data_IF_264826717819
#
_entry.id   IF_264826717819
#
_cell.length_a   1.000
_cell.length_b   1.000
_cell.length_c   1.000
_cell.angle_alpha   90.00
_cell.angle_beta   90.00
_cell.angle_gamma   90.00
#
_symmetry.space_group_name_H-M   'P 1'
#
loop_
_entity.id
_entity.type
_entity.pdbx_description
1 polymer ?
#
# COMPACT_ATOMS: atom_id res chain seq x y z
N UNK A 1 8.44 2.59 -45.33
CA UNK A 1 6.66 1.64 -44.31
C UNK A 1 7.40 1.73 -42.99
N UNK A 2 6.50 2.66 -41.88
CA UNK A 2 6.72 2.97 -40.51
C UNK A 2 6.37 1.44 -40.23
N UNK A 3 6.98 0.75 -39.13
CA UNK A 3 7.31 -0.78 -38.35
C UNK A 3 6.26 -0.27 -37.28
N UNK A 4 5.72 -0.75 -37.32
CA UNK A 4 4.68 -1.15 -35.46
C UNK A 4 6.00 -2.08 -35.13
N UNK A 5 6.23 -1.75 -33.55
CA UNK A 5 7.29 -2.38 -32.69
C UNK A 5 5.93 -2.92 -31.37
N UNK A 6 6.46 -3.94 -30.84
CA UNK A 6 5.93 -3.81 -29.30
C UNK A 6 7.33 -4.25 -28.51
N UNK A 7 6.56 -3.65 -27.64
CA UNK A 7 7.88 -3.13 -26.55
C UNK A 7 7.77 -3.63 -25.29
N UNK A 8 8.64 -4.67 -24.54
CA UNK A 8 8.45 -5.04 -22.97
C UNK A 8 8.98 -3.84 -22.41
N UNK A 9 8.63 -2.86 -21.70
CA UNK A 9 9.27 -1.88 -20.46
C UNK A 9 9.00 -3.11 -19.40
N UNK A 10 10.21 -3.35 -18.28
CA UNK A 10 10.28 -4.66 -17.08
C UNK A 10 11.00 -4.01 -15.84
N UNK A 11 10.69 -3.36 -15.52
CA UNK A 11 11.21 -3.14 -13.84
C UNK A 11 11.94 -4.17 -12.93
N UNK A 12 13.27 -3.84 -12.68
CA UNK A 12 13.90 -5.28 -12.33
C UNK A 12 13.57 -5.44 -10.73
N UNK A 13 13.44 -4.25 -9.44
CA UNK A 13 13.85 -4.84 -8.41
C UNK A 13 12.23 -5.42 -7.49
N UNK A 14 11.73 -6.52 -7.25
CA UNK A 14 10.64 -6.71 -6.95
C UNK A 14 9.34 -7.60 -7.93
N UNK A 15 10.18 -6.80 -9.64
CA UNK A 15 9.31 -7.29 -10.57
C UNK A 15 10.22 -8.44 -11.07
N UNK A 16 10.79 -8.54 -12.00
CA UNK A 16 11.51 -9.35 -12.75
C UNK A 16 12.51 -10.16 -11.73
N UNK A 17 13.27 -9.58 -10.96
CA UNK A 17 13.91 -10.20 -10.12
C UNK A 17 13.09 -9.95 -8.57
N UNK A 18 12.91 -11.77 -8.17
CA UNK A 18 12.03 -11.58 -6.86
C UNK A 18 13.10 -12.84 -6.41
N UNK A 19 13.62 -13.06 -5.14
CA UNK A 19 14.53 -13.71 -4.07
C UNK A 19 15.85 -13.71 -4.76
N UNK A 20 16.66 -12.98 -5.86
CA UNK A 20 17.76 -12.94 -6.05
C UNK A 20 17.71 -14.19 -7.41
N UNK A 21 16.76 -14.12 -8.20
CA UNK A 21 16.13 -14.99 -8.87
C UNK A 21 15.55 -14.13 -9.96
N UNK A 22 15.04 -14.74 -11.06
CA UNK A 22 14.24 -14.42 -11.99
C UNK A 22 12.76 -14.60 -11.80
N UNK A 23 11.89 -13.88 -12.34
CA UNK A 23 10.27 -14.70 -12.07
C UNK A 23 9.97 -15.12 -13.13
N UNK A 24 10.17 -15.98 -13.13
CA UNK A 24 9.84 -17.22 -13.76
C UNK A 24 8.43 -16.85 -14.75
N UNK A 25 7.04 -16.49 -14.14
CA UNK A 25 5.89 -16.30 -14.83
C UNK A 25 5.66 -15.05 -15.43
N UNK A 26 6.62 -14.07 -14.77
CA UNK A 26 6.81 -12.86 -15.79
C UNK A 26 8.19 -13.43 -17.25
N UNK A 27 8.86 -14.00 -16.93
CA UNK A 27 9.85 -14.80 -18.01
C UNK A 27 9.02 -15.44 -19.13
N UNK A 28 7.64 -16.51 -18.72
CA UNK A 28 6.94 -16.80 -19.60
C UNK A 28 5.78 -15.82 -20.31
N UNK A 29 5.84 -14.97 -19.60
CA UNK A 29 5.04 -13.70 -20.22
C UNK A 29 5.82 -13.04 -21.25
N UNK A 30 6.66 -13.16 -21.28
CA UNK A 30 8.00 -12.18 -21.79
C UNK A 30 8.32 -13.40 -23.21
N UNK A 31 8.55 -14.50 -23.00
CA UNK A 31 8.32 -15.20 -23.98
C UNK A 31 7.56 -15.55 -25.24
N UNK A 32 6.64 -15.18 -24.43
CA UNK A 32 4.97 -15.92 -25.61
C UNK A 32 4.32 -14.51 -26.11
N UNK A 33 4.84 -13.66 -25.46
CA UNK A 33 4.34 -11.94 -26.11
C UNK A 33 5.35 -11.80 -27.27
N UNK A 34 6.40 -12.64 -27.34
CA UNK A 34 7.60 -11.92 -28.80
C UNK A 34 7.63 -11.02 -28.85
N UNK A 35 8.26 -9.89 -28.17
CA UNK A 35 8.66 -8.44 -28.02
C UNK A 35 9.36 -8.17 -28.90
N UNK A 36 9.50 -7.16 -29.78
CA UNK A 36 10.19 -6.92 -30.81
C UNK A 36 11.75 -6.14 -30.03
N UNK A 37 11.09 -5.63 -28.89
CA UNK A 37 12.61 -4.96 -27.82
C UNK A 37 11.79 -5.25 -26.35
N UNK A 38 12.53 -6.07 -25.68
CA UNK A 38 12.54 -5.99 -23.71
C UNK A 38 13.22 -5.10 -23.32
N UNK A 39 13.28 -4.38 -22.42
CA UNK A 39 14.30 -2.94 -21.90
C UNK A 39 13.96 -3.35 -20.61
N UNK A 40 15.01 -3.31 -20.02
CA UNK A 40 14.84 -3.14 -18.23
C UNK A 40 15.05 -1.32 -18.20
N UNK A 41 13.75 -1.35 -17.36
CA UNK A 41 13.01 0.13 -17.16
C UNK A 41 13.20 0.27 -15.68
N UNK A 42 14.71 1.04 -15.29
CA UNK A 42 14.58 0.85 -13.71
C UNK A 42 15.46 2.35 -13.23
N UNK A 43 15.38 2.76 -12.39
CA UNK A 43 15.58 4.03 -11.51
C UNK A 43 16.87 3.34 -10.63
N UNK A 44 18.11 3.25 -11.41
CA UNK A 44 19.34 2.61 -10.70
C UNK A 44 20.80 3.61 -11.24
N UNK A 45 20.97 4.19 -10.55
CA UNK A 45 22.24 5.00 -10.73
C UNK A 45 23.51 4.25 -9.53
N UNK A 46 24.97 4.95 -9.73
CA UNK A 46 26.04 4.17 -8.83
C UNK A 46 25.42 4.72 -7.38
N UNK A 47 25.48 5.56 -7.12
CA UNK A 47 25.00 6.52 -5.56
C UNK A 47 23.50 4.79 -5.18
N UNK A 48 22.39 5.05 -6.15
CA UNK A 48 21.56 3.88 -5.24
C UNK A 48 21.76 2.61 -5.67
N UNK A 49 22.68 2.38 -6.31
CA UNK A 49 23.20 0.95 -6.16
C UNK A 49 24.03 0.55 -4.93
N UNK A 50 24.47 1.64 -4.48
CA UNK A 50 25.61 1.31 -3.07
C UNK A 50 24.59 0.89 -1.93
N UNK A 51 23.35 1.05 -1.84
CA UNK A 51 22.02 0.71 -0.79
C UNK A 51 21.84 -0.41 -1.81
N UNK A 52 21.17 -0.84 -2.89
CA UNK A 52 20.42 -1.72 -2.94
C UNK A 52 21.72 -3.21 -3.49
N UNK A 53 22.87 -3.16 -3.70
CA UNK A 53 23.80 -4.35 -3.49
C UNK A 53 24.30 -5.01 -2.41
N UNK A 54 24.59 -3.92 -1.04
CA UNK A 54 24.20 -4.38 -0.15
C UNK A 54 23.00 -5.50 0.82
N UNK A 55 22.19 -5.08 0.20
CA UNK A 55 20.98 -5.87 0.62
C UNK A 55 21.09 -7.37 -0.59
N UNK A 56 21.70 -7.65 -1.66
CA UNK A 56 21.57 -8.54 -2.31
C UNK A 56 22.92 -9.59 -2.30
N UNK A 57 24.03 -9.56 -0.92
CA UNK A 57 24.94 -10.02 -0.99
C UNK A 57 25.11 -11.69 -1.30
N UNK A 58 23.64 -12.51 -0.78
CA UNK A 58 23.95 -13.73 -1.18
C UNK A 58 22.76 -14.10 -2.44
N UNK A 59 22.28 -12.91 -2.80
CA UNK A 59 21.55 -13.54 -4.42
C UNK A 59 22.53 -14.19 -5.68
N UNK A 60 22.03 -14.77 -6.50
CA UNK A 60 23.01 -15.45 -7.70
C UNK A 60 22.67 -14.34 -8.46
N UNK A 61 21.91 -13.09 -8.95
CA UNK A 61 21.67 -12.05 -9.43
C UNK A 61 21.64 -11.19 -8.65
N UNK A 62 22.80 -10.54 -8.50
CA UNK A 62 23.42 -8.96 -7.83
C UNK A 62 22.91 -8.07 -8.42
N UNK A 63 23.60 -7.90 -9.35
CA UNK A 63 24.09 -6.48 -10.23
C UNK A 63 22.56 -6.34 -11.65
N UNK A 64 22.30 -5.25 -11.68
CA UNK A 64 21.97 -4.62 -13.18
C UNK A 64 22.80 -6.13 -14.49
N UNK A 65 23.48 -5.77 -14.25
CA UNK A 65 24.05 -6.50 -15.45
C UNK A 65 23.85 -7.99 -15.48
N UNK A 66 23.58 -8.65 -14.43
CA UNK A 66 23.77 -10.10 -14.21
C UNK A 66 22.25 -10.23 -14.61
N UNK A 67 21.30 -9.62 -14.72
CA UNK A 67 20.00 -9.36 -14.67
C UNK A 67 19.45 -9.45 -16.14
N UNK A 68 20.65 -8.54 -17.10
CA UNK A 68 20.37 -8.56 -18.28
C UNK A 68 20.79 -9.21 -19.15
N UNK A 69 22.02 -9.89 -18.55
CA UNK A 69 22.76 -11.15 -19.36
C UNK A 69 21.84 -12.45 -19.08
N UNK A 70 21.52 -12.81 -17.87
CA UNK A 70 20.59 -14.33 -17.76
C UNK A 70 19.50 -13.99 -18.51
N UNK A 71 18.54 -12.68 -18.52
CA UNK A 71 17.37 -12.61 -19.25
C UNK A 71 17.59 -12.57 -20.64
N UNK A 72 18.74 -11.76 -20.90
CA UNK A 72 19.16 -12.02 -22.22
C UNK A 72 18.72 -13.24 -22.84
N UNK A 73 19.61 -14.37 -22.04
CA UNK A 73 20.64 -15.68 -22.36
C UNK A 73 19.02 -16.62 -22.10
N UNK A 74 17.86 -16.36 -21.67
CA UNK A 74 16.44 -17.15 -21.60
C UNK A 74 15.81 -16.83 -22.48
N UNK A 75 15.95 -15.65 -23.08
CA UNK A 75 14.92 -15.13 -24.10
C UNK A 75 15.46 -15.07 -25.52
N UNK A 76 16.83 -15.46 -25.73
CA UNK A 76 17.62 -15.87 -27.20
C UNK A 76 17.58 -14.40 -27.78
N UNK A 77 17.43 -13.08 -27.11
CA UNK A 77 17.50 -11.76 -27.54
C UNK A 77 18.26 -10.67 -26.63
N UNK A 78 18.91 -9.78 -27.42
CA UNK A 78 19.51 -8.85 -26.49
C UNK A 78 18.70 -7.79 -25.48
N UNK A 79 18.80 -7.82 -24.42
CA UNK A 79 18.03 -7.24 -23.24
C UNK A 79 18.57 -5.69 -23.50
N UNK A 80 17.99 -4.63 -23.36
CA UNK A 80 18.41 -3.37 -23.29
C UNK A 80 17.98 -2.78 -21.84
N UNK A 81 19.45 -1.60 -21.47
CA UNK A 81 18.77 -1.15 -20.30
C UNK A 81 18.44 0.14 -20.06
N UNK A 82 17.67 0.13 -20.12
CA UNK A 82 17.32 2.38 -19.80
C UNK A 82 17.18 2.63 -18.30
N UNK A 83 17.82 3.88 -18.15
CA UNK A 83 17.78 3.68 -15.96
C UNK A 83 17.24 5.68 -16.85
N UNK A 84 16.87 5.66 -14.90
CA UNK A 84 15.98 7.01 -15.16
C UNK A 84 17.29 8.62 -15.12
N UNK A 85 18.26 8.25 -15.44
CA UNK A 85 19.83 9.00 -15.48
C UNK A 85 19.98 8.98 -16.73
N UNK A 86 19.71 8.16 -17.48
CA UNK A 86 20.51 8.21 -19.32
C UNK A 86 20.24 9.73 -19.72
N UNK A 87 19.07 10.31 -19.72
CA UNK A 87 19.33 11.77 -20.16
C UNK A 87 20.50 12.55 -19.40
N UNK A 88 20.76 12.69 -18.65
CA UNK A 88 21.39 13.27 -17.55
C UNK A 88 23.36 12.94 -18.51
N UNK A 89 23.54 11.74 -18.73
CA UNK A 89 24.62 11.32 -19.19
C UNK A 89 24.77 10.88 -20.25
N UNK A 90 23.61 11.03 -21.30
CA UNK A 90 23.97 11.58 -23.05
C UNK A 90 22.33 10.89 -23.10
N UNK A 91 22.78 10.13 -24.41
CA UNK A 91 21.26 9.33 -25.06
C UNK A 91 20.67 8.45 -24.03
N UNK A 92 19.61 7.79 -24.72
CA UNK A 92 18.91 6.26 -23.77
C UNK A 92 19.95 5.10 -24.18
N UNK A 93 20.07 4.74 -23.06
CA UNK A 93 20.83 3.14 -22.95
C UNK A 93 22.58 3.54 -22.53
N UNK A 94 22.81 5.07 -22.57
CA UNK A 94 23.98 4.73 -22.30
C UNK A 94 25.07 4.99 -21.06
N UNK A 95 24.02 5.06 -20.32
CA UNK A 95 24.48 4.73 -18.83
C UNK A 95 24.75 3.71 -18.27
N UNK A 96 24.14 3.17 -19.05
CA UNK A 96 24.48 1.05 -18.59
C UNK A 96 25.34 0.48 -18.05
N UNK A 97 26.51 1.18 -19.61
CA UNK A 97 27.94 0.80 -19.19
C UNK A 97 28.84 0.99 -18.32
N UNK A 98 28.31 2.85 -17.67
CA UNK A 98 29.08 3.08 -16.74
C UNK A 98 28.49 2.34 -15.31
N UNK A 99 27.07 2.36 -15.25
CA UNK A 99 26.67 1.59 -14.23
C UNK A 99 27.27 -0.01 -14.02
N UNK A 100 27.36 -0.58 -15.10
CA UNK A 100 27.97 -1.96 -15.32
C UNK A 100 29.45 -2.12 -14.45
N UNK A 101 30.19 -0.97 -14.81
CA UNK A 101 31.77 -0.55 -14.31
C UNK A 101 31.39 -0.61 -12.52
N UNK A 102 31.01 0.55 -12.58
CA UNK A 102 30.85 1.09 -11.41
C UNK A 102 30.28 -0.34 -10.70
N UNK A 103 29.34 -1.11 -10.38
CA UNK A 103 28.67 -2.12 -9.87
C UNK A 103 29.35 -3.73 -9.73
N UNK A 104 30.58 -3.71 -10.56
CA UNK A 104 31.62 -4.86 -10.27
C UNK A 104 32.57 -4.54 -9.69
N UNK A 105 32.93 -3.16 -9.50
CA UNK A 105 34.00 -2.52 -8.66
C UNK A 105 33.72 -2.23 -7.48
N UNK A 106 32.23 -2.20 -7.23
CA UNK A 106 31.34 -1.85 -5.67
C UNK A 106 31.55 -2.94 -4.99
N UNK A 107 30.93 -4.26 -5.67
CA UNK A 107 30.85 -5.47 -5.32
C UNK A 107 32.41 -6.14 -4.42
N UNK A 108 33.30 -5.62 -5.41
CA UNK A 108 34.93 -6.09 -4.94
C UNK A 108 35.07 -4.86 -3.50
N UNK A 109 34.47 -3.88 -3.72
CA UNK A 109 34.66 -2.89 -2.20
C UNK A 109 33.73 -3.92 -0.98
N UNK A 110 32.53 -3.57 -1.70
CA UNK A 110 31.53 -4.66 0.11
C UNK A 110 32.87 -5.63 0.20
N UNK A 111 33.31 -6.83 -0.07
CA UNK A 111 33.83 -8.03 0.02
C UNK A 111 35.26 -7.59 0.49
N UNK A 112 35.70 -6.16 0.27
CA UNK A 112 36.82 -5.50 0.94
C UNK A 112 36.65 -4.96 2.12
N UNK A 113 35.96 -4.37 2.04
CA UNK A 113 34.79 -3.26 3.13
C UNK A 113 34.77 -4.47 4.61
N UNK A 114 34.44 -4.72 4.70
CA UNK A 114 34.10 -5.92 6.13
C UNK A 114 35.47 -5.46 6.93
N UNK A 115 36.25 -6.17 5.84
CA UNK A 115 37.92 -5.91 7.11
C UNK A 115 38.04 -4.61 6.94
N UNK A 116 38.03 -3.31 6.14
CA UNK A 116 37.89 -2.03 6.83
C UNK A 116 36.95 -1.46 8.28
N UNK A 117 35.76 -2.43 7.98
CA UNK A 117 34.46 -2.00 9.26
C UNK A 117 35.07 -2.16 10.36
N UNK A 118 35.61 -4.11 10.39
CA UNK A 118 36.32 -4.87 11.14
C UNK A 118 37.67 -3.71 11.87
N UNK A 119 38.51 -3.26 11.39
CA UNK A 119 39.46 -2.28 11.52
C UNK A 119 38.99 -1.80 12.55
N UNK A 120 38.22 -0.45 11.89
CA UNK A 120 37.81 0.92 12.54
C UNK A 120 37.20 0.34 14.00
N UNK A 121 36.04 -0.50 14.13
CA UNK A 121 35.75 -1.46 15.61
C UNK A 121 36.61 -1.02 16.37
N UNK A 122 37.67 -1.93 15.62
CA UNK A 122 38.93 -2.26 16.46
C UNK A 122 40.11 -1.26 16.98
N UNK A 123 39.62 -0.05 16.60
CA UNK A 123 40.70 0.70 16.59
C UNK A 123 39.78 1.60 17.96
N UNK A 124 38.40 1.76 17.73
CA UNK A 124 37.87 2.07 19.03
C UNK A 124 37.76 1.72 20.14
N UNK A 125 37.51 0.08 20.19
CA UNK A 125 38.23 -0.39 20.99
C UNK A 125 39.05 -0.25 21.83
N UNK A 126 40.16 -0.35 20.91
CA UNK A 126 41.92 -0.11 21.59
C UNK A 126 41.07 1.26 22.61
N UNK A 127 40.42 2.53 21.46
CA UNK A 127 41.05 3.42 21.81
C UNK A 127 40.01 3.48 23.35
N UNK A 128 39.21 3.03 23.28
CA UNK A 128 38.19 2.65 24.18
C UNK A 128 38.86 2.00 25.70
N UNK A 129 39.43 1.05 25.38
CA UNK A 129 40.04 0.63 26.47
C UNK A 129 41.44 1.54 27.35
N UNK A 130 42.44 1.89 26.68
CA UNK A 130 42.91 2.90 26.47
C UNK A 130 42.75 3.81 27.64
N UNK A 131 41.51 4.27 27.21
CA UNK A 131 40.81 6.03 27.96
C UNK A 131 40.24 5.60 29.47
N UNK A 132 40.23 4.08 29.74
CA UNK A 132 39.45 4.06 30.78
C UNK A 132 40.65 3.99 31.70
N UNK A 133 40.24 5.27 32.94
CA UNK A 133 40.82 5.33 34.29
C UNK A 133 41.44 4.35 34.96
N UNK A 134 40.92 3.66 34.90
CA UNK A 134 40.96 2.58 36.13
C UNK A 134 41.64 1.31 35.73
N UNK A 135 42.64 1.38 34.18
CA UNK A 135 43.35 0.74 33.91
C UNK A 135 44.66 0.91 34.09
N UNK A 136 45.83 0.31 34.28
CA UNK A 136 47.12 0.56 33.76
C UNK A 136 47.65 0.22 32.60
N UNK A 137 48.86 0.85 32.16
CA UNK A 137 48.81 0.55 30.33
C UNK A 137 48.88 -0.57 30.44
N UNK A 138 49.65 -1.52 31.23
CA UNK A 138 49.73 -2.89 31.11
C UNK A 138 48.59 -3.77 30.91
N UNK A 139 47.75 -3.71 32.05
CA UNK A 139 46.28 -4.05 32.12
C UNK A 139 45.63 -3.90 30.68
N UNK A 140 45.67 -2.49 30.18
CA UNK A 140 45.26 -1.89 29.05
C UNK A 140 45.82 -3.13 27.69
N UNK A 141 46.65 -3.20 27.72
CA UNK A 141 47.66 -3.86 26.79
C UNK A 141 47.23 -5.49 27.12
N UNK A 142 47.28 -6.25 28.05
CA UNK A 142 46.60 -7.64 28.45
C UNK A 142 45.15 -7.57 27.65
N UNK A 143 44.25 -6.97 28.16
CA UNK A 143 42.92 -6.56 27.71
C UNK A 143 42.99 -7.04 26.38
N UNK A 144 43.61 -5.98 25.23
CA UNK A 144 43.36 -5.78 24.08
C UNK A 144 43.57 -7.64 23.40
N UNK A 145 44.62 -8.22 23.82
CA UNK A 145 45.57 -9.19 23.87
C UNK A 145 44.35 -10.38 24.11
N UNK A 146 44.08 -10.13 25.20
CA UNK A 146 42.66 -11.15 25.28
C UNK A 146 41.40 -11.60 24.35
N UNK A 147 41.44 -10.18 23.95
CA UNK A 147 39.81 -9.51 22.76
C UNK A 147 40.54 -10.18 21.73
N UNK A 148 42.10 -10.33 21.39
CA UNK A 148 41.90 -10.79 20.00
C UNK A 148 42.19 -9.74 19.19
N UNK A 149 41.94 -8.65 19.47
CA UNK A 149 42.20 -7.04 18.40
C UNK A 149 43.17 -7.44 17.86
N UNK A 150 42.82 -7.40 16.63
CA UNK A 150 43.48 -7.67 15.52
C UNK A 150 43.84 -6.44 14.41
N UNK A 151 44.43 -5.52 14.32
CA UNK A 151 44.45 -4.18 13.13
C UNK A 151 44.78 -4.68 11.72
N UNK A 152 44.29 -4.63 10.84
CA UNK A 152 44.91 -4.59 9.47
C UNK A 152 46.70 -3.63 9.53
N UNK A 153 47.64 -4.60 8.80
CA UNK A 153 48.74 -3.72 8.33
C UNK A 153 48.50 -2.42 7.43
N UNK A 154 49.03 -1.31 7.79
CA UNK A 154 49.04 -0.42 7.17
C UNK A 154 48.69 0.12 5.58
N UNK A 155 49.53 -0.92 5.15
CA UNK A 155 49.80 -0.98 3.96
C UNK A 155 48.20 -1.26 3.04
N UNK A 156 47.85 -2.20 3.57
CA UNK A 156 46.69 -2.95 3.31
C UNK A 156 45.58 -2.16 3.73
N UNK A 157 45.59 -1.53 4.83
CA UNK A 157 44.11 -0.18 5.30
C UNK A 157 44.17 1.10 4.30
N UNK A 158 45.54 1.22 4.00
CA UNK A 158 45.66 2.19 2.91
C UNK A 158 45.28 2.47 1.65
N UNK A 159 45.31 1.01 1.32
CA UNK A 159 44.91 0.23 -0.10
C UNK A 159 42.85 0.04 -0.03
N UNK A 160 42.73 -0.16 1.00
CA UNK A 160 41.01 0.10 1.55
C UNK A 160 40.41 1.21 1.74
N UNK A 161 41.09 2.42 2.29
CA UNK A 161 40.78 3.37 2.16
C UNK A 161 41.03 4.49 1.07
N UNK A 162 42.06 3.77 0.28
CA UNK A 162 42.10 4.38 -0.98
C UNK A 162 41.22 3.92 -2.20
N UNK A 163 40.45 2.92 -1.71
CA UNK A 163 39.49 2.13 -2.78
C UNK A 163 38.53 2.59 -2.34
N UNK A 164 38.06 2.82 -1.34
CA UNK A 164 37.00 3.34 -0.66
C UNK A 164 36.66 4.74 -1.17
N UNK A 165 37.39 5.96 -1.25
CA UNK A 165 37.51 7.23 -1.76
C UNK A 165 37.14 7.36 -3.21
N UNK A 166 37.98 6.18 -3.92
CA UNK A 166 37.57 6.14 -5.33
C UNK A 166 35.81 5.87 -5.46
N UNK A 167 35.82 5.05 -5.01
CA UNK A 167 34.02 4.47 -4.67
C UNK A 167 33.49 6.35 -4.32
N UNK A 168 34.04 6.60 -3.89
CA UNK A 168 33.09 7.97 -3.28
C UNK A 168 33.37 9.23 -4.27
N UNK A 169 34.08 9.06 -4.68
CA UNK A 169 34.36 10.10 -5.73
C UNK A 169 33.49 9.75 -7.26
N UNK A 170 33.82 8.39 -7.00
CA UNK A 170 32.45 8.36 -8.49
C UNK A 170 31.36 9.00 -8.15
N UNK A 171 30.86 8.59 -7.38
CA UNK A 171 29.37 8.66 -6.66
C UNK A 171 29.50 10.69 -6.80
N UNK A 172 30.30 11.21 -5.68
CA UNK A 172 30.26 12.48 -5.35
C UNK A 172 30.27 13.06 -7.24
N UNK A 173 30.96 12.50 -8.57
CA UNK A 173 30.81 12.93 -9.62
C UNK A 173 29.38 12.76 -10.28
N UNK A 174 28.72 11.96 -10.21
CA UNK A 174 27.66 11.38 -10.64
C UNK A 174 26.43 12.67 -10.10
N UNK A 175 26.52 12.30 -8.58
CA UNK A 175 25.88 13.71 -7.68
C UNK A 175 26.00 15.34 -8.61
N UNK A 176 26.81 15.27 -8.86
CA UNK A 176 27.25 16.66 -9.65
C UNK A 176 26.52 16.95 -10.42
N UNK A 177 26.98 15.92 -11.35
CA UNK A 177 26.14 16.09 -13.03
C UNK A 177 24.62 16.04 -13.08
N UNK A 178 24.00 15.03 -11.84
CA UNK A 178 22.54 15.04 -11.69
C UNK A 178 22.09 16.24 -10.97
N UNK A 179 22.91 16.94 -10.49
CA UNK A 179 22.28 18.44 -9.74
C UNK A 179 22.72 19.96 -10.89
N UNK A 180 23.37 19.89 -11.57
CA UNK A 180 23.82 20.52 -12.73
C UNK A 180 22.57 20.14 -14.07
N UNK A 181 22.19 19.19 -14.24
CA UNK A 181 21.26 18.64 -14.95
C UNK A 181 20.01 19.35 -14.41
N UNK A 182 19.81 19.11 -13.31
CA UNK A 182 18.37 19.68 -12.62
C UNK A 182 18.47 20.69 -12.23
N UNK A 183 19.35 21.55 -12.14
CA UNK A 183 19.47 23.31 -12.03
C UNK A 183 18.93 23.69 -13.39
N UNK A 184 19.51 23.03 -14.59
CA UNK A 184 19.28 23.72 -16.38
C UNK A 184 18.27 22.84 -16.76
N UNK A 185 17.32 22.60 -15.90
CA UNK A 185 16.25 21.83 -16.42
C UNK A 185 14.73 21.93 -15.35
N UNK A 186 14.58 23.00 -14.83
CA UNK A 186 13.67 23.26 -13.68
C UNK A 186 12.12 22.58 -13.74
N UNK A 187 11.60 22.61 -15.01
CA UNK A 187 10.90 21.36 -15.09
C UNK A 187 10.83 20.03 -14.36
N UNK A 188 12.40 19.54 -14.14
CA UNK A 188 12.43 18.20 -13.41
C UNK A 188 12.52 18.13 -12.23
N UNK A 189 10.97 18.18 -11.42
CA UNK A 189 11.48 17.86 -10.28
C UNK A 189 11.11 16.73 -9.47
N UNK A 190 12.20 17.26 -8.35
CA UNK A 190 12.52 16.01 -7.46
C UNK A 190 12.06 16.22 -5.99
N UNK A 191 12.24 15.87 -4.84
CA UNK A 191 11.55 15.79 -3.34
C UNK A 191 13.23 15.36 -2.87
N UNK A 192 13.71 14.75 -3.55
CA UNK A 192 15.47 14.48 -3.37
C UNK A 192 16.31 15.14 -2.90
N UNK A 193 16.81 15.19 -2.18
CA UNK A 193 17.89 16.11 -1.42
C UNK A 193 19.40 16.10 -2.54
N UNK A 194 19.33 15.21 -3.05
CA UNK A 194 20.30 14.85 -3.64
C UNK A 194 19.82 15.36 -5.33
N UNK A 195 18.57 15.31 -5.34
CA UNK A 195 17.90 15.19 -6.86
C UNK A 195 18.08 13.99 -8.00
N UNK A 196 17.83 13.50 -7.18
CA UNK A 196 17.67 11.57 -7.99
C UNK A 196 16.10 11.86 -9.00
N UNK A 197 16.30 11.51 -9.89
CA UNK A 197 14.49 11.16 -10.39
C UNK A 197 13.79 10.34 -9.46
N UNK A 198 13.10 10.31 -9.22
CA UNK A 198 12.10 9.97 -8.36
C UNK A 198 10.61 9.16 -9.37
N UNK A 199 10.61 9.80 -10.31
CA UNK A 199 9.29 9.52 -10.81
C UNK A 199 9.89 8.89 -12.48
N UNK A 200 9.41 7.98 -12.82
CA UNK A 200 9.29 7.19 -14.50
C UNK A 200 8.75 8.21 -14.95
N UNK A 201 7.88 8.93 -15.27
CA UNK A 201 7.24 9.78 -16.25
C UNK A 201 8.18 10.43 -17.11
N UNK A 202 9.46 11.16 -16.84
CA UNK A 202 10.47 11.58 -17.73
C UNK A 202 11.21 10.63 -18.54
N UNK A 203 11.15 9.52 -17.66
CA UNK A 203 11.90 8.71 -18.14
C UNK A 203 12.05 7.57 -19.12
N UNK A 204 10.05 7.72 -19.33
CA UNK A 204 9.25 6.86 -20.16
C UNK A 204 9.42 7.98 -21.65
N UNK A 205 9.06 8.98 -21.41
CA UNK A 205 8.77 9.68 -22.11
C UNK A 205 9.87 9.81 -22.85
N UNK A 206 11.09 9.97 -22.33
CA UNK A 206 12.09 10.50 -22.91
C UNK A 206 12.78 9.14 -24.00
N UNK A 207 12.79 7.60 -23.30
CA UNK A 207 12.68 6.76 -23.96
C UNK A 207 11.92 6.18 -25.06
N UNK A 208 10.49 6.95 -24.90
CA UNK A 208 9.68 6.66 -26.19
C UNK A 208 9.45 7.35 -27.23
N UNK A 209 10.37 8.79 -26.66
CA UNK A 209 11.15 9.80 -28.25
C UNK A 209 12.10 8.96 -28.76
N UNK A 210 12.76 8.04 -27.99
CA UNK A 210 14.03 7.63 -28.78
C UNK A 210 13.51 6.63 -29.31
N UNK A 211 12.77 5.63 -28.79
CA UNK A 211 12.29 4.64 -30.22
C UNK A 211 11.37 4.89 -31.15
N UNK A 212 10.86 6.00 -31.05
CA UNK A 212 9.93 6.44 -32.19
C UNK A 212 10.75 7.41 -32.79
N UNK A 213 12.13 7.58 -32.75
CA UNK A 213 12.96 9.34 -33.43
C UNK A 213 12.81 8.77 -35.08
N UNK A 214 12.46 7.34 -35.74
CA UNK A 214 12.99 7.11 -36.69
C UNK A 214 11.30 7.22 -37.41
N UNK A 215 10.15 7.39 -37.01
CA UNK A 215 8.92 7.60 -37.43
C UNK A 215 8.45 6.16 -36.86
N UNK A 216 8.86 5.72 -36.04
CA UNK A 216 8.16 3.93 -35.71
C UNK A 216 6.71 4.21 -35.02
N UNK A 217 5.98 3.41 -34.63
CA UNK A 217 4.99 3.00 -33.78
C UNK A 217 5.03 2.51 -33.01
N UNK A 218 4.81 2.54 -31.54
CA UNK A 218 5.68 1.72 -30.62
C UNK A 218 4.46 1.15 -30.12
N UNK A 219 4.00 0.27 -29.58
CA UNK A 219 2.81 -0.47 -28.72
C UNK A 219 3.63 -1.09 -27.02
N UNK A 220 3.33 -0.54 -25.92
CA UNK A 220 4.34 -0.77 -24.48
C UNK A 220 3.26 -1.94 -24.06
N UNK A 221 4.49 -2.56 -23.89
CA UNK A 221 3.51 -3.74 -22.22
C UNK A 221 4.54 -3.54 -21.32
N UNK A 222 4.03 -2.55 -20.24
CA UNK A 222 4.91 -1.85 -18.68
C UNK A 222 4.69 -3.04 -17.83
N UNK A 223 5.70 -3.63 -17.45
CA UNK A 223 5.57 -4.34 -15.77
C UNK A 223 6.35 -4.39 -14.93
N UNK A 224 6.06 -3.70 -13.44
CA UNK A 224 6.16 -2.87 -12.80
C UNK A 224 5.54 -3.94 -11.39
N UNK A 225 6.33 -3.78 -10.34
CA UNK A 225 5.94 -4.22 -8.94
C UNK A 225 4.69 -2.89 -8.35
N UNK A 226 5.87 -1.94 -8.50
CA UNK A 226 4.69 -0.96 -7.86
C UNK A 226 3.59 -0.02 -8.79
N UNK A 227 2.25 0.37 -7.93
CA UNK A 227 1.12 0.61 -7.76
C UNK A 227 1.80 2.18 -8.62
N UNK A 228 2.21 3.29 -7.85
CA UNK A 228 3.09 4.38 -7.87
C UNK A 228 3.74 4.37 -9.08
N UNK A 229 4.48 3.82 -9.63
CA UNK A 229 4.72 3.89 -11.10
C UNK A 229 3.82 3.60 -12.17
N UNK A 230 3.17 2.65 -12.04
CA UNK A 230 2.27 2.26 -12.93
C UNK A 230 1.29 3.46 -13.35
N UNK A 231 0.81 4.23 -12.14
CA UNK A 231 -0.55 4.94 -11.60
C UNK A 231 0.33 6.65 -12.73
N UNK A 232 1.34 6.90 -12.26
CA UNK A 232 1.89 8.04 -12.91
C UNK A 232 2.63 8.11 -14.45
N UNK A 233 2.40 6.98 -15.12
CA UNK A 233 2.70 6.82 -16.60
C UNK A 233 0.78 6.69 -17.02
N UNK A 234 0.79 8.30 -17.67
CA UNK A 234 -0.33 7.67 -18.74
C UNK A 234 -0.21 7.99 -20.12
N UNK A 235 -1.27 7.38 -20.64
CA UNK A 235 -1.29 6.50 -22.16
C UNK A 235 -0.82 7.75 -22.86
N UNK A 236 -0.25 8.51 -22.92
CA UNK A 236 -0.44 9.96 -24.03
C UNK A 236 0.27 9.55 -25.43
N UNK A 237 -0.51 9.39 -26.27
CA UNK A 237 -0.55 9.26 -27.40
C UNK A 237 -0.01 7.39 -28.13
N UNK A 238 0.96 6.51 -27.16
CA UNK A 238 0.49 5.27 -26.89
C UNK A 238 0.27 4.04 -26.70
N UNK A 239 -0.33 3.42 -27.47
CA UNK A 239 -0.79 2.35 -26.47
C UNK A 239 0.09 1.45 -26.14
N UNK A 240 -0.48 1.99 -24.64
CA UNK A 240 0.03 0.84 -23.43
C UNK A 240 -0.77 -0.16 -22.48
N UNK A 241 -0.33 -1.28 -22.20
CA UNK A 241 -1.12 -2.03 -21.25
C UNK A 241 -0.12 -2.22 -20.10
N UNK A 242 -0.16 -2.06 -18.81
CA UNK A 242 0.08 -1.94 -17.83
C UNK A 242 -0.14 -2.96 -16.96
N UNK A 243 0.69 -3.53 -16.09
CA UNK A 243 0.34 -4.75 -15.41
C UNK A 243 1.86 -4.78 -14.00
N UNK A 244 0.88 -5.20 -12.94
CA UNK A 244 1.35 -5.59 -11.99
C UNK A 244 2.01 -6.47 -11.78
N UNK A 245 3.44 -6.79 -11.23
CA UNK A 245 3.79 -8.12 -10.81
C UNK A 245 4.03 -8.07 -9.63
N UNK A 246 3.38 -9.46 -8.97
CA UNK A 246 4.32 -9.65 -7.47
C UNK A 246 4.26 -10.94 -7.91
N UNK A 247 4.50 -12.08 -6.58
CA UNK A 247 5.14 -12.90 -6.51
C UNK A 247 4.09 -14.23 -6.56
N UNK A 248 4.31 -14.69 -8.00
CA UNK A 248 3.16 -15.73 -8.58
C UNK A 248 2.33 -15.22 -8.85
N UNK A 249 1.99 -13.78 -9.28
CA UNK A 249 0.73 -13.21 -9.76
C UNK A 249 1.22 -12.15 -10.43
N UNK A 250 0.75 -11.87 -11.67
CA UNK A 250 0.65 -10.68 -12.97
C UNK A 250 -0.94 -10.42 -12.91
N UNK A 251 -1.43 -8.86 -12.83
CA UNK A 251 -2.83 -8.50 -12.56
C UNK A 251 -2.78 -7.20 -13.66
N UNK A 252 -3.82 -7.14 -14.00
CA UNK A 252 -3.45 -5.37 -15.18
C UNK A 252 -4.17 -4.25 -14.38
N UNK A 253 -3.17 -3.50 -14.55
CA UNK A 253 -3.73 -2.34 -14.05
C UNK A 253 -4.60 -1.96 -13.62
N UNK A 254 -5.30 -1.77 -14.34
CA UNK A 254 -7.04 -1.35 -14.35
C UNK A 254 -7.70 -1.90 -13.51
N UNK A 255 -7.39 -3.27 -13.28
CA UNK A 255 -8.26 -4.38 -12.17
C UNK A 255 -7.61 -3.68 -10.95
N UNK A 256 -6.70 -3.79 -11.28
CA UNK A 256 -5.74 -3.23 -9.30
C UNK A 256 -5.85 -1.93 -9.39
N UNK A 257 -6.42 -0.91 -10.23
CA UNK A 257 -6.84 0.56 -9.78
C UNK A 257 -8.50 0.48 -9.23
N UNK A 258 -9.34 -0.39 -9.92
CA UNK A 258 -10.50 -0.77 -9.63
C UNK A 258 -10.74 -1.13 -7.67
N UNK A 259 -9.78 -2.08 -7.87
CA UNK A 259 -9.34 -2.44 -6.64
C UNK A 259 -9.00 -1.87 -5.40
N UNK A 260 -7.85 -1.36 -5.76
CA UNK A 260 -7.31 -0.14 -4.59
C UNK A 260 -8.62 0.85 -4.48
N UNK A 261 -9.38 1.54 -5.61
CA UNK A 261 -10.43 2.94 -5.26
C UNK A 261 -11.40 2.11 -3.82
N UNK A 262 -12.05 0.90 -4.25
CA UNK A 262 -12.97 -0.14 -3.55
C UNK A 262 -12.34 0.04 -2.23
N UNK A 263 -11.25 -0.48 -1.65
CA UNK A 263 -10.27 -0.64 -0.66
C UNK A 263 -10.54 0.55 -0.37
N UNK A 264 -9.93 1.65 -0.37
CA UNK A 264 -9.76 2.83 0.00
C UNK A 264 -11.36 3.84 0.40
N UNK A 265 -12.28 3.38 -0.42
CA UNK A 265 -13.77 3.76 -0.31
C UNK A 265 -14.44 3.02 0.91
N UNK A 266 -14.26 1.70 1.07
CA UNK A 266 -14.72 0.62 2.13
C UNK A 266 -13.76 1.73 3.84
N UNK A 267 -13.00 1.58 3.54
CA UNK A 267 -12.08 1.97 4.59
C UNK A 267 -12.74 3.70 4.99
N UNK A 268 -13.00 4.45 4.15
CA UNK A 268 -13.39 5.94 4.50
C UNK A 268 -14.66 5.99 5.15
N UNK A 269 -15.66 4.70 4.45
CA UNK A 269 -16.58 4.53 5.30
C UNK A 269 -16.78 4.17 6.29
N UNK A 270 -16.06 3.63 6.89
CA UNK A 270 -15.24 2.87 8.03
C UNK A 270 -14.89 3.97 8.87
N UNK A 271 -14.19 4.77 8.55
CA UNK A 271 -13.57 6.08 9.31
C UNK A 271 -15.12 7.14 10.07
N UNK A 272 -16.02 7.32 8.84
CA UNK A 272 -16.82 7.84 9.40
C UNK A 272 -17.54 7.73 10.24
N UNK A 273 -18.02 5.99 9.98
CA UNK A 273 -18.73 5.46 10.99
C UNK A 273 -17.80 5.17 12.63
N UNK A 274 -17.14 4.89 12.70
CA UNK A 274 -16.17 5.42 14.05
C UNK A 274 -15.97 6.85 14.23
N UNK A 275 -15.92 7.58 13.76
CA UNK A 275 -16.02 9.12 13.67
C UNK A 275 -17.41 9.10 14.45
N UNK A 276 -17.97 8.83 13.99
CA UNK A 276 -20.17 9.36 14.61
C UNK A 276 -20.53 8.34 15.77
N UNK A 277 -19.16 7.53 16.21
CA UNK A 277 -19.33 6.74 17.32
C UNK A 277 -19.09 7.34 18.84
N UNK A 278 -17.38 7.78 17.89
CA UNK A 278 -16.15 8.72 18.87
C UNK A 278 -17.76 10.53 19.40
N UNK A 279 -17.90 10.47 18.56
CA UNK A 279 -18.82 11.58 19.06
C UNK A 279 -20.12 11.71 20.09
N UNK A 280 -20.76 10.28 19.36
CA UNK A 280 -22.43 9.95 20.11
C UNK A 280 -21.56 9.37 21.67
N UNK A 281 -20.65 8.77 21.81
CA UNK A 281 -19.99 8.55 23.09
C UNK A 281 -19.19 9.43 24.05
N UNK A 282 -19.68 11.03 23.67
CA UNK A 282 -19.01 11.94 24.31
C UNK A 282 -17.61 12.14 24.59
N UNK A 283 -16.99 11.51 23.46
CA UNK A 283 -15.30 11.62 23.88
C UNK A 283 -14.68 12.68 23.90
N UNK A 284 -15.16 13.78 23.73
CA UNK A 284 -14.94 15.49 23.39
C UNK A 284 -13.27 15.15 22.70
N UNK A 285 -13.32 14.43 22.03
CA UNK A 285 -12.32 14.72 21.16
C UNK A 285 -11.95 15.38 20.34
N UNK A 286 -10.81 16.22 20.00
CA UNK A 286 -10.53 16.69 18.68
C UNK A 286 -9.88 15.51 17.69
N UNK A 287 -10.80 15.12 17.05
CA UNK A 287 -10.59 14.10 15.81
C UNK A 287 -9.57 15.00 14.93
N UNK A 288 -9.04 16.09 14.88
CA UNK A 288 -7.99 16.66 14.50
C UNK A 288 -6.43 16.64 14.51
N UNK A 289 -6.94 16.06 16.02
CA UNK A 289 -5.57 15.74 16.84
C UNK A 289 -5.31 13.78 17.12
N UNK A 290 -6.19 13.32 16.49
CA UNK A 290 -6.23 12.02 17.09
C UNK A 290 -5.06 11.39 17.08
N UNK A 291 -3.86 11.64 15.98
CA UNK A 291 -2.56 11.03 16.15
C UNK A 291 -1.99 11.63 17.52
N UNK A 292 -2.04 12.65 17.93
CA UNK A 292 -1.10 13.24 19.46
C UNK A 292 -1.92 12.59 20.50
N UNK A 293 -3.07 11.62 20.08
CA UNK A 293 -3.25 10.90 21.41
C UNK A 293 -2.43 9.44 21.45
N UNK A 294 -1.90 9.65 22.59
CA UNK A 294 -0.98 8.64 23.22
C UNK A 294 -1.43 7.48 23.56
N UNK A 295 -0.42 6.31 23.90
CA UNK A 295 -0.97 5.03 23.68
C UNK A 295 -1.37 5.28 25.75
N UNK A 296 -0.79 6.11 26.46
CA UNK A 296 -0.90 6.29 27.85
C UNK A 296 -2.49 6.72 27.85
N UNK A 297 -2.65 7.69 27.41
CA UNK A 297 -3.77 8.49 27.28
C UNK A 297 -5.17 7.15 26.97
N UNK A 298 -5.14 6.70 25.83
CA UNK A 298 -6.16 5.38 25.31
C UNK A 298 -6.20 4.74 26.61
N UNK A 299 -5.31 3.98 27.19
CA UNK A 299 -4.72 3.05 28.68
C UNK A 299 -5.98 4.02 29.70
N UNK A 300 -5.99 4.65 29.44
CA UNK A 300 -6.82 5.61 30.94
C UNK A 300 -8.51 5.59 30.42
N UNK A 301 -8.75 5.66 29.01
CA UNK A 301 -10.39 5.42 28.53
C UNK A 301 -11.03 4.42 29.23
N UNK A 302 -12.21 4.42 29.08
CA UNK A 302 -13.12 2.81 29.20
C UNK A 302 -12.58 1.79 28.15
N UNK A 303 -13.20 0.79 28.38
CA UNK A 303 -12.73 -0.33 27.29
C UNK A 303 -13.35 0.36 25.65
N UNK A 304 -14.51 0.71 25.84
CA UNK A 304 -15.32 1.19 24.67
C UNK A 304 -14.32 1.94 23.69
N UNK A 305 -14.13 3.22 24.79
CA UNK A 305 -13.50 4.55 23.86
C UNK A 305 -12.17 3.54 23.61
N UNK A 306 -11.43 3.32 24.16
CA UNK A 306 -9.78 2.47 24.19
C UNK A 306 -10.20 1.61 22.60
N UNK A 307 -11.28 0.84 22.19
CA UNK A 307 -11.74 0.40 21.29
C UNK A 307 -11.96 1.17 20.20
N UNK A 308 -12.52 2.00 20.27
CA UNK A 308 -13.09 3.21 19.21
C UNK A 308 -11.63 3.88 18.70
N UNK A 309 -11.04 4.54 20.10
CA UNK A 309 -9.82 5.24 19.24
C UNK A 309 -9.07 4.46 18.75
N UNK A 310 -8.36 3.21 19.16
CA UNK A 310 -7.39 2.49 18.38
C UNK A 310 -7.86 1.75 17.28
N UNK A 311 -9.16 1.23 17.02
CA UNK A 311 -9.27 1.20 15.61
C UNK A 311 -9.18 2.33 14.76
N UNK A 312 -10.20 3.38 14.85
CA UNK A 312 -9.87 4.91 14.53
C UNK A 312 -8.55 5.32 14.39
N UNK A 313 -8.00 5.46 14.67
CA UNK A 313 -6.14 5.80 14.42
C UNK A 313 -5.81 4.41 13.30
N UNK A 314 -6.03 2.86 13.68
CA UNK A 314 -5.26 2.06 12.67
C UNK A 314 -5.88 2.36 11.21
N UNK A 315 -7.36 2.62 10.85
CA UNK A 315 -7.99 2.98 9.75
C UNK A 315 -7.57 4.37 9.21
N UNK A 316 -7.28 5.38 9.95
CA UNK A 316 -6.50 6.52 9.68
C UNK A 316 -5.45 6.43 9.23
N UNK A 317 -4.46 5.43 9.71
CA UNK A 317 -3.25 5.10 9.26
C UNK A 317 -3.12 4.50 8.12
N UNK A 318 -4.26 3.27 7.67
CA UNK A 318 -3.75 2.59 6.08
C UNK A 318 -4.61 3.55 5.30
N UNK A 319 -5.74 4.51 5.71
CA UNK A 319 -6.28 5.26 4.35
C UNK A 319 -5.21 6.01 4.04
N UNK A 320 -4.13 6.98 4.61
CA UNK A 320 -2.84 7.34 4.73
C UNK A 320 -1.69 6.59 4.14
N UNK A 321 -1.58 5.19 4.07
CA UNK A 321 -0.81 4.41 3.66
C UNK A 321 -1.35 4.07 2.26
N UNK A 322 -2.62 4.13 2.03
CA UNK A 322 -3.08 3.81 0.37
C UNK A 322 -3.33 5.41 -0.37
N UNK A 323 -3.10 6.42 0.64
CA UNK A 323 -2.97 8.04 -0.47
C UNK A 323 -1.42 8.08 -1.07
N UNK A 324 -0.78 7.44 -0.27
CA UNK A 324 0.98 8.37 -0.08
C UNK A 324 1.39 7.52 -1.31
N UNK A 325 2.07 8.08 -1.75
CA UNK A 325 3.54 7.61 -2.76
C UNK A 325 4.02 5.64 -2.69
N UNK A 326 3.72 5.36 -1.58
CA UNK A 326 3.76 3.94 -1.03
C UNK A 326 2.88 3.19 -1.04
N UNK A 327 1.97 3.40 -1.87
CA UNK A 327 0.14 3.02 -1.96
C UNK A 327 0.67 1.18 -2.84
N UNK A 328 2.08 1.10 -3.72
CA UNK A 328 2.33 0.04 -4.27
C UNK A 328 2.85 -1.03 -3.72
N UNK A 329 3.74 -1.21 -2.73
CA UNK A 329 4.01 -2.05 -1.55
C UNK A 329 2.52 -2.93 -1.31
N UNK A 330 1.49 -1.51 -1.11
CA UNK A 330 0.50 -2.08 -0.36
C UNK A 330 -0.58 -2.66 -0.90
N UNK A 331 -0.83 -3.22 -1.81
CA UNK A 331 -1.52 -3.67 -2.71
C UNK A 331 -2.37 -5.10 -1.71
N UNK A 332 -1.08 -6.06 -2.04
CA UNK A 332 -1.44 -7.05 -0.96
C UNK A 332 -1.24 -7.11 0.94
N UNK A 333 -0.59 -5.98 0.99
CA UNK A 333 -0.96 -5.64 2.42
C UNK A 333 -2.48 -5.40 2.51
N UNK A 334 -2.98 -3.98 1.69
CA UNK A 334 -4.07 -3.94 2.32
C UNK A 334 -5.15 -4.95 1.50
N UNK A 335 -4.59 -5.73 1.19
CA UNK A 335 -5.60 -7.18 0.96
C UNK A 335 -5.80 -7.66 1.80
N UNK A 336 -4.35 -8.26 2.82
CA UNK A 336 -4.20 -8.65 3.69
C UNK A 336 -4.80 -8.05 5.13
N UNK A 337 -4.49 -6.63 5.35
CA UNK A 337 -5.63 -5.64 6.20
C UNK A 337 -6.82 -6.10 5.78
N UNK A 338 -7.88 -5.97 4.66
CA UNK A 338 -9.02 -6.11 4.53
C UNK A 338 -9.57 -7.37 4.89
N UNK A 339 -9.06 -8.76 4.86
CA UNK A 339 -9.29 -9.76 4.92
C UNK A 339 -8.59 -10.45 6.48
N UNK A 340 -8.30 -9.58 7.54
CA UNK A 340 -8.00 -9.70 8.71
C UNK A 340 -8.60 -8.41 9.79
N UNK A 341 -7.62 -7.55 9.64
CA UNK A 341 -8.73 -6.13 11.00
C UNK A 341 -9.51 -5.67 10.27
N UNK A 342 -9.82 -5.92 9.32
CA UNK A 342 -10.28 -4.70 8.70
C UNK A 342 -11.88 -5.21 8.95
N UNK A 343 -12.17 -6.38 8.46
CA UNK A 343 -13.41 -7.57 9.11
C UNK A 343 -13.47 -7.32 10.64
N UNK A 344 -12.38 -7.74 11.35
CA UNK A 344 -12.61 -7.75 12.86
C UNK A 344 -13.17 -6.36 13.73
N UNK A 345 -12.98 -5.02 12.54
CA UNK A 345 -13.03 -3.73 12.81
C UNK A 345 -14.57 -3.73 12.40
N UNK A 346 -14.70 -3.96 11.98
CA UNK A 346 -16.45 -4.24 11.36
C UNK A 346 -17.67 -4.72 12.17
N UNK A 347 -16.97 -5.86 12.29
CA UNK A 347 -17.88 -6.95 13.60
C UNK A 347 -17.69 -6.09 15.26
N UNK A 348 -16.63 -5.08 15.07
CA UNK A 348 -17.06 -4.55 16.67
C UNK A 348 -17.67 -3.15 15.89
N UNK A 349 -17.68 -2.75 15.42
CA UNK A 349 -18.55 -1.52 14.87
C UNK A 349 -19.87 -1.94 14.96
N UNK A 350 -20.44 -3.21 14.61
CA UNK A 350 -21.55 -3.99 14.33
C UNK A 350 -22.09 -4.14 15.90
N UNK A 351 -20.81 -4.74 16.59
CA UNK A 351 -21.70 -5.07 18.13
C UNK A 351 -21.61 -3.59 18.82
N UNK A 352 -21.38 -2.59 18.89
CA UNK A 352 -21.11 -1.89 19.39
C UNK A 352 -22.35 -0.80 19.16
N UNK A 353 -22.43 -0.94 17.77
CA UNK A 353 -23.30 0.13 17.26
C UNK A 353 -24.97 -0.37 16.93
N UNK A 354 -25.14 -1.43 16.82
CA UNK A 354 -26.25 -2.15 16.48
C UNK A 354 -26.65 -3.66 17.10
N UNK A 355 -25.86 -4.17 17.38
CA UNK A 355 -25.90 -5.54 18.37
C UNK A 355 -27.19 -5.37 19.48
N UNK A 356 -26.63 -3.99 20.25
CA UNK A 356 -27.88 -3.63 21.45
C UNK A 356 -29.58 -3.79 21.10
N UNK A 357 -29.95 -3.68 19.96
CA UNK A 357 -31.45 -3.79 19.30
C UNK A 357 -31.58 -4.73 18.17
N UNK A 358 -30.22 -5.29 17.74
CA UNK A 358 -30.61 -6.58 16.67
C UNK A 358 -29.20 -7.86 17.46
N UNK A 359 -29.92 -8.67 18.07
CA UNK A 359 -28.96 -9.34 18.37
C UNK A 359 -28.14 -10.81 17.35
N UNK A 360 -28.52 -10.33 15.95
CA UNK A 360 -27.80 -11.34 14.51
C UNK A 360 -27.21 -10.42 13.97
N UNK A 361 -26.86 -9.35 14.57
CA UNK A 361 -26.42 -8.33 13.60
C UNK A 361 -24.85 -8.70 12.83
N UNK A 362 -24.61 -8.68 12.13
CA UNK A 362 -22.99 -9.39 11.23
C UNK A 362 -23.12 -8.75 9.77
N UNK A 363 -21.59 -8.50 9.28
CA UNK A 363 -21.21 -7.96 8.00
C UNK A 363 -20.68 -8.93 7.61
N UNK A 364 -20.12 -9.87 8.17
CA UNK A 364 -18.73 -10.75 7.72
C UNK A 364 -19.66 -11.86 6.95
N UNK A 365 -20.55 -12.75 7.77
CA UNK A 365 -21.20 -13.83 7.62
C UNK A 365 -22.57 -14.19 7.47
N UNK A 366 -23.44 -14.24 6.79
CA UNK A 366 -25.03 -14.59 7.02
C UNK A 366 -25.12 -16.17 7.36
N UNK A 367 -26.41 -16.34 8.88
CA UNK A 367 -26.35 -17.57 8.99
C UNK A 367 -26.88 -18.30 7.70
N UNK A 368 -27.09 -19.58 7.45
CA UNK A 368 -27.87 -20.12 6.45
C UNK A 368 -29.52 -20.18 6.78
N UNK A 369 -30.22 -19.56 6.04
CA UNK A 369 -31.70 -19.63 5.99
C UNK A 369 -32.72 -20.40 5.04
N UNK A 370 -33.72 -20.83 5.42
CA UNK A 370 -34.63 -21.92 3.95
C UNK A 370 -35.24 -20.50 2.79
N UNK A 371 -35.01 -19.20 3.39
CA UNK A 371 -35.58 -17.85 2.73
C UNK A 371 -34.37 -17.44 3.29
N UNK A 372 -33.36 -16.40 2.32
CA UNK A 372 -32.69 -15.32 2.50
C UNK A 372 -33.08 -14.29 2.30
N UNK A 373 -32.85 -13.24 2.46
CA UNK A 373 -33.41 -11.67 2.27
C UNK A 373 -32.18 -11.69 1.09
N UNK A 374 -32.58 -11.21 0.17
CA UNK A 374 -32.05 -11.04 -1.22
C UNK A 374 -31.86 -9.87 -1.58
N UNK A 375 -31.12 -9.57 -2.67
CA UNK A 375 -30.76 -7.89 -3.73
C UNK A 375 -31.59 -8.32 -5.16
N UNK A 376 -31.80 -9.53 -5.32
CA UNK A 376 -32.21 -10.70 -7.15
C UNK A 376 -33.23 -9.63 -7.79
N UNK A 377 -34.39 -9.46 -6.93
CA UNK A 377 -35.63 -8.97 -7.46
C UNK A 377 -35.87 -7.52 -6.99
N UNK A 378 -34.92 -6.75 -6.87
CA UNK A 378 -34.91 -5.18 -6.39
C UNK A 378 -34.76 -4.36 -7.27
N UNK A 379 -35.39 -3.04 -7.14
CA UNK A 379 -34.97 -2.07 -8.20
C UNK A 379 -32.96 -1.63 -8.00
N UNK A 380 -32.84 -1.35 -9.53
CA UNK A 380 -31.56 -0.79 -9.57
C UNK A 380 -30.80 -0.06 -8.90
N UNK A 381 -31.91 1.08 -8.13
CA UNK A 381 -31.19 1.63 -6.76
C UNK A 381 -30.97 0.85 -5.59
N UNK A 382 -31.56 -0.12 -5.57
CA UNK A 382 -31.23 -0.97 -4.40
C UNK A 382 -30.33 -1.54 -4.10
N UNK A 383 -29.95 -2.50 -5.75
CA UNK A 383 -29.03 -3.50 -6.20
C UNK A 383 -27.48 -2.47 -5.75
N UNK A 384 -27.80 -1.67 -6.28
CA UNK A 384 -26.49 -0.67 -6.50
C UNK A 384 -26.32 -0.04 -4.76
N UNK A 385 -27.31 0.14 -3.66
CA UNK A 385 -26.38 0.20 -2.50
C UNK A 385 -26.43 -0.65 -1.88
N UNK A 386 -26.82 -2.04 -1.76
CA UNK A 386 -26.30 -3.23 -1.20
C UNK A 386 -25.87 -4.33 -1.73
N UNK A 387 -25.79 -4.10 -3.03
CA UNK A 387 -24.28 -4.90 -4.02
C UNK A 387 -24.52 -6.60 -3.36
N UNK A 388 -25.47 -7.61 -3.64
CA UNK A 388 -25.09 -8.89 -3.85
C UNK A 388 -25.65 -9.42 -2.49
N UNK A 389 -25.43 -8.45 -1.47
CA UNK A 389 -25.61 -8.72 0.03
C UNK A 389 -26.87 -10.06 0.34
N UNK A 390 -26.97 -10.56 0.90
CA UNK A 390 -27.73 -11.54 1.06
C UNK A 390 -27.87 -11.55 2.79
N UNK A 391 -29.46 -12.02 2.90
CA UNK A 391 -29.30 -12.63 4.46
C UNK A 391 -28.89 -11.61 6.05
N UNK A 392 -28.49 -12.24 6.50
CA UNK A 392 -28.25 -11.18 8.34
C UNK A 392 -26.98 -10.15 7.47
N UNK A 393 -26.18 -10.37 6.58
CA UNK A 393 -25.21 -9.30 6.01
C UNK A 393 -26.72 -8.08 5.42
N UNK A 394 -27.46 -8.14 4.79
CA UNK A 394 -28.46 -7.56 3.99
C UNK A 394 -29.08 -6.85 4.99
N UNK A 395 -29.73 -7.42 5.85
CA UNK A 395 -30.64 -6.91 7.08
C UNK A 395 -29.75 -5.69 8.13
N UNK A 396 -28.56 -6.34 8.14
CA UNK A 396 -27.57 -5.51 9.45
C UNK A 396 -27.23 -4.00 8.71
N UNK A 397 -26.85 -3.84 7.70
CA UNK A 397 -26.66 -3.22 6.50
C UNK A 397 -27.63 -2.20 6.32
N UNK A 398 -29.20 -2.58 6.17
CA UNK A 398 -30.22 -1.82 6.28
C UNK A 398 -30.46 -1.52 7.66
N UNK A 399 -30.04 -1.67 8.36
CA UNK A 399 -30.43 -1.51 10.04
C UNK A 399 -29.32 -0.24 10.47
N UNK A 400 -28.22 -0.39 10.11
CA UNK A 400 -26.99 0.31 9.92
C UNK A 400 -27.47 1.65 9.32
N UNK A 401 -28.02 1.68 8.33
CA UNK A 401 -28.13 3.05 7.25
C UNK A 401 -29.48 3.46 7.49
N UNK A 402 -30.16 2.85 8.14
CA UNK A 402 -31.29 3.55 8.99
C UNK A 402 -31.34 4.33 10.24
N UNK A 403 -30.63 3.36 11.18
CA UNK A 403 -30.32 4.46 12.66
C UNK A 403 -29.12 5.52 12.11
N UNK A 404 -28.51 5.52 11.06
CA UNK A 404 -27.67 6.80 10.51
C UNK A 404 -27.86 7.66 10.19
N UNK A 405 -28.99 7.29 9.51
CA UNK A 405 -29.76 8.76 8.79
C UNK A 405 -31.13 9.31 9.87
N UNK A 406 -31.43 8.30 11.05
CA UNK A 406 -32.35 8.81 11.85
C UNK A 406 -32.17 9.72 12.89
N UNK A 407 -30.56 9.14 13.14
CA UNK A 407 -30.00 10.07 14.09
C UNK A 407 -29.46 11.45 13.82
N UNK A 408 -29.51 12.00 12.67
CA UNK A 408 -29.28 12.96 11.74
C UNK A 408 -30.80 14.54 12.15
N UNK A 409 -32.35 13.36 12.45
CA UNK A 409 -33.17 14.28 12.89
C UNK A 409 -32.97 15.26 14.05
N UNK A 410 -33.49 16.14 14.02
CA UNK A 410 -32.92 17.18 14.48
C UNK A 410 -34.34 17.51 15.97
N UNK A 411 -35.37 16.57 15.44
CA UNK A 411 -36.76 16.48 16.19
C UNK A 411 -37.76 15.59 16.23
N UNK A 412 -38.69 15.81 16.80
CA UNK A 412 -39.73 14.62 16.68
C UNK A 412 -40.53 14.89 15.57
N UNK A 413 -41.20 15.76 15.00
CA UNK A 413 -41.84 15.68 13.33
C UNK A 413 -40.81 15.21 12.79
N UNK A 414 -39.25 15.58 12.47
CA UNK A 414 -38.27 14.80 11.21
C UNK A 414 -38.58 12.88 11.62
N UNK A 415 -38.21 13.05 13.02
CA UNK A 415 -38.05 11.49 12.90
C UNK A 415 -39.55 10.95 12.71
N UNK A 416 -40.44 11.49 12.93
CA UNK A 416 -41.78 10.71 12.47
C UNK A 416 -42.30 10.60 11.18
N UNK A 417 -41.61 11.64 10.09
CA UNK A 417 -41.68 12.06 9.06
C UNK A 417 -40.66 10.93 8.46
N UNK A 418 -39.63 10.86 8.74
CA UNK A 418 -38.75 10.09 8.32
C UNK A 418 -39.44 8.74 8.69
N UNK A 419 -39.57 8.12 9.40
CA UNK A 419 -40.38 6.58 9.73
C UNK A 419 -41.01 6.46 8.93
N UNK A 420 -42.53 7.50 8.54
CA UNK A 420 -43.69 7.16 8.17
C UNK A 420 -43.13 6.75 6.54
N UNK A 421 -41.88 7.61 6.04
CA UNK A 421 -41.43 7.58 4.78
C UNK A 421 -40.69 6.41 4.36
N UNK A 422 -39.49 5.89 5.36
CA UNK A 422 -39.27 4.56 5.32
C UNK A 422 -39.79 3.25 5.50
N UNK A 423 -40.81 3.49 6.03
CA UNK A 423 -41.38 2.45 6.47
C UNK A 423 -42.44 1.58 4.83
N UNK A 424 -42.31 2.73 3.83
CA UNK A 424 -42.47 2.55 2.48
C UNK A 424 -41.53 1.90 1.66
N UNK A 425 -40.29 2.02 2.21
CA UNK A 425 -39.29 2.22 1.32
C UNK A 425 -39.01 0.68 0.97
N UNK A 426 -38.33 0.04 0.19
CA UNK A 426 -38.19 -1.16 -0.47
C UNK A 426 -36.88 -1.90 0.62
N UNK A 427 -36.09 -1.16 1.47
CA UNK A 427 -34.98 -1.47 3.26
C UNK A 427 -36.16 -2.24 4.08
N UNK A 428 -37.42 -1.46 4.65
CA UNK A 428 -38.29 -1.93 5.02
C UNK A 428 -38.90 -3.11 4.98
N UNK A 429 -39.77 -3.19 3.24
CA UNK A 429 -39.95 -4.57 3.45
C UNK A 429 -39.08 -5.59 2.74
N UNK A 430 -37.85 -5.27 2.87
CA UNK A 430 -36.89 -6.55 3.27
C UNK A 430 -36.51 -7.01 4.59
N UNK A 431 -36.38 -5.66 5.74
CA UNK A 431 -36.66 -6.54 7.34
C UNK A 431 -37.98 -6.85 7.52
N UNK A 432 -38.91 -6.53 7.01
CA UNK A 432 -40.08 -7.58 7.16
C UNK A 432 -39.87 -8.36 6.39
N UNK A 433 -39.48 -9.17 5.50
CA UNK A 433 -39.07 -10.48 5.01
C UNK A 433 -38.87 -11.46 6.10
N UNK A 434 -39.40 -12.49 6.45
CA UNK A 434 -39.37 -13.55 7.28
C UNK A 434 -38.09 -14.50 6.69
N UNK A 435 -36.88 -14.93 7.33
CA UNK A 435 -36.07 -15.56 7.33
C UNK A 435 -36.53 -17.05 7.71
N UNK A 436 -37.15 -17.05 8.47
CA UNK A 436 -37.99 -18.76 9.01
C UNK A 436 -38.92 -19.44 8.06
N UNK A 437 -39.02 -20.46 7.42
CA UNK A 437 -40.41 -21.17 7.90
C UNK A 437 -41.62 -20.53 7.83
N UNK A 438 -41.81 -20.51 9.12
CA UNK A 438 -42.77 -20.53 11.05
C UNK A 438 -43.29 -19.37 10.49
N UNK A 439 -42.28 -17.78 10.37
CA UNK A 439 -42.31 -16.84 10.38
C UNK A 439 -42.87 -16.02 8.50
N UNK A 440 -42.53 -17.02 7.77
CA UNK A 440 -42.92 -16.77 6.59
C UNK A 440 -44.25 -17.36 5.94
N UNK A 441 -45.24 -18.76 7.05
CA UNK A 441 -45.77 -19.04 6.50
C UNK A 441 -46.83 -18.20 7.40
N UNK A 442 -46.50 -17.77 8.34
CA UNK A 442 -47.51 -16.42 9.11
C UNK A 442 -48.02 -15.24 8.15
N UNK A 443 -46.65 -15.22 7.76
CA UNK A 443 -46.85 -13.74 6.77
C UNK A 443 -47.71 -14.05 5.88
N UNK A 444 -47.72 -15.16 5.20
CA UNK A 444 -48.73 -15.29 3.80
C UNK A 444 -50.18 -15.48 4.37
N UNK A 445 -50.10 -16.22 5.33
CA UNK A 445 -51.55 -15.88 5.82
C UNK A 445 -52.14 -14.53 6.97
N UNK A 446 -51.39 -13.84 6.58
CA UNK A 446 -52.21 -12.25 6.83
C UNK A 446 -51.62 -11.94 8.04
N UNK A 447 -51.18 -12.85 8.83
CA UNK A 447 -50.77 -12.40 10.84
C UNK A 447 -49.32 -11.54 10.27
N UNK A 448 -49.27 -10.80 9.73
CA UNK A 448 -47.55 -10.24 9.92
C UNK A 448 -47.66 -9.04 11.20
N UNK A 449 -48.92 -8.20 11.76
CA UNK A 449 -48.79 -7.63 12.76
C UNK A 449 -48.37 -8.39 13.77
N UNK A 450 -48.92 -10.00 14.01
CA UNK A 450 -48.88 -10.96 15.21
C UNK A 450 -47.52 -11.26 14.95
N UNK A 451 -46.77 -11.45 14.05
CA UNK A 451 -45.23 -12.10 14.32
C UNK A 451 -44.41 -11.29 13.53
N UNK A 452 -43.74 -10.28 14.07
CA UNK A 452 -42.51 -9.32 13.55
C UNK A 452 -41.38 -9.93 13.40
N UNK A 453 -41.02 -9.65 12.58
CA UNK A 453 -39.38 -10.21 12.46
C UNK A 453 -38.41 -9.09 13.54
N UNK A 454 -37.17 -10.31 14.29
CA UNK A 454 -36.52 -9.37 14.91
C UNK A 454 -35.96 -8.23 14.25
N UNK A 455 -35.55 -8.00 13.13
CA UNK A 455 -34.78 -7.03 12.58
C UNK A 455 -35.89 -5.48 12.41
N UNK A 456 -37.11 -5.55 12.42
CA UNK A 456 -38.13 -5.08 12.67
C UNK A 456 -38.71 -4.51 14.08
N UNK A 457 -38.25 -5.44 15.01
CA UNK A 457 -38.15 -5.17 16.64
C UNK A 457 -37.46 -4.08 16.52
N UNK A 458 -36.12 -4.23 15.71
CA UNK A 458 -34.83 -3.66 15.99
C UNK A 458 -35.06 -1.81 15.56
N UNK A 459 -36.07 -1.67 14.34
CA UNK A 459 -36.25 -0.84 13.89
C UNK A 459 -37.49 0.07 15.28
N UNK A 460 -38.16 -0.71 16.01
CA UNK A 460 -38.74 0.26 17.04
C UNK A 460 -38.05 0.68 17.96
N UNK A 461 -36.72 0.17 18.37
CA UNK A 461 -35.93 0.26 19.39
C UNK A 461 -34.88 1.25 18.85
N UNK A 462 -34.47 1.41 17.88
CA UNK A 462 -33.76 2.41 17.42
C UNK A 462 -34.47 3.95 17.09
N UNK A 463 -35.43 3.84 16.83
CA UNK A 463 -36.29 5.18 16.59
C UNK A 463 -36.61 5.16 18.11
N UNK A 464 -37.53 4.34 19.26
CA UNK A 464 -36.95 4.98 20.51
C UNK A 464 -35.87 5.57 21.41
N UNK A 465 -34.65 4.93 21.02
CA UNK A 465 -33.41 5.78 21.35
C UNK A 465 -33.28 6.87 20.36
N UNK A 466 -33.31 7.35 19.22
CA UNK A 466 -33.45 8.32 18.69
C UNK A 466 -34.11 9.69 19.24
N UNK A 467 -35.47 8.99 19.78
CA UNK A 467 -36.45 10.38 20.55
C UNK A 467 -35.91 10.57 21.78
N UNK A 468 -35.20 9.72 22.41
CA UNK A 468 -34.66 9.93 23.31
C UNK A 468 -33.40 10.71 23.97
N UNK A 469 -32.84 10.56 22.78
CA UNK A 469 -31.50 11.03 22.20
C UNK A 469 -31.37 12.93 21.90
N UNK A 470 -32.77 13.14 21.53
CA UNK A 470 -32.73 14.63 21.18
C UNK A 470 -33.15 15.77 22.51
N UNK A 471 -31.97 16.40 22.09
CA UNK A 471 -31.51 17.68 22.80
C UNK A 471 -33.11 17.77 23.70
N UNK A 472 -33.43 17.77 25.23
CA UNK A 472 -34.44 18.34 25.69
C UNK A 472 -34.32 20.08 25.31
N UNK A 473 -35.33 20.37 24.50
CA UNK A 473 -35.51 21.69 24.66
C UNK A 473 -36.53 22.26 25.96
N UNK A 474 -35.35 22.24 27.06
CA UNK A 474 -35.84 22.83 28.46
C UNK A 474 -35.88 24.50 27.96
N UNK A 475 -37.54 24.58 27.44
CA UNK A 475 -38.19 25.96 27.06
C UNK A 475 -38.48 26.32 28.96
N UNK A 476 -37.74 26.54 29.62
CA UNK A 476 -37.95 27.00 30.63
C UNK A 476 -38.44 28.73 30.26
N UNK A 477 -39.40 28.66 30.94
CA UNK A 477 -40.93 30.04 30.89
C UNK A 477 -39.93 30.75 32.00
#
# INVERSE_FOLDING_TARGET
>A
MKKKKEIALVDIDGCILQDGKLNEDLLKKLIQGNYDQIILFTQRSKFLQVTNLKHHQDSHLKTTEDVATELSRRLDKEVKVSTSVDTMFGAQFNYFDKLKSFERKFLKFMNANEKLITHESHESEIRRIKNRKDLTENDSAKLIAQEQIQLLPEAELQKLKAFKNEIDEEIAAEKKIIRDYTNANPSYRTNDPDSYPKSKVLQFKDLCDELTKEGDEIKVDYYDDSYANLDEIEPDNIPLNRYMVQKGKMTKYEDVKENMHRIRNDIDILIHQYERLVKKFELHLDLTKLYNITEKQIKQMDESAQLLISNLKELHLQSRELQGDKAASNLTDAEIFMKGKFLDMQEQFVKIYIAPVYQFANLATSRWHACEASTSEKSVAFKRQYENMKGDVLKTKILINFKAEIEKCINLEEIDRYVAKYKKSEEYKTLETGQGLLTRAAHKVGLKEMIRTDSVNAIDEIVKEAKENLPNNTITI
#
